data_IF_394185831507
#
_entry.id   IF_394185831507
#
_cell.length_a   1.000
_cell.length_b   1.000
_cell.length_c   1.000
_cell.angle_alpha   90.00
_cell.angle_beta   90.00
_cell.angle_gamma   90.00
#
_symmetry.space_group_name_H-M   'P 1'
#
loop_
_entity.id
_entity.type
_entity.pdbx_description
1 polymer ?
#
# COMPACT_ATOMS: atom_id res chain seq x y z
N UNK A 1 0.87 -14.23 -11.53
CA UNK A 1 0.50 -13.70 -11.00
C UNK A 1 1.44 -13.23 -9.55
N UNK A 2 2.60 -12.52 -9.70
CA UNK A 2 3.49 -11.92 -8.62
C UNK A 2 2.64 -11.24 -7.84
N UNK A 3 2.28 -11.84 -6.76
CA UNK A 3 1.58 -10.43 -5.79
C UNK A 3 3.17 -9.82 -5.44
N UNK A 4 3.38 -8.23 -5.91
CA UNK A 4 4.18 -7.76 -5.45
C UNK A 4 4.20 -7.04 -4.51
N UNK A 5 4.80 -7.43 -3.29
CA UNK A 5 4.34 -6.83 -1.83
C UNK A 5 5.38 -5.65 -1.89
N UNK A 6 3.85 -4.04 -1.33
CA UNK A 6 4.69 -2.71 -1.17
C UNK A 6 5.69 -2.97 -0.44
N UNK A 7 6.12 -3.91 0.57
CA UNK A 7 7.70 -3.92 1.73
C UNK A 7 7.97 -4.84 1.49
N UNK A 8 9.33 -5.46 2.27
CA UNK A 8 9.51 -6.68 2.44
C UNK A 8 9.07 -7.58 2.94
N UNK A 9 9.22 -8.95 3.58
CA UNK A 9 8.87 -9.62 4.82
C UNK A 9 9.62 -8.98 5.76
N UNK A 10 10.94 -8.83 6.08
CA UNK A 10 11.69 -7.97 7.30
C UNK A 10 11.29 -7.16 7.13
N UNK A 11 11.29 -5.86 6.89
CA UNK A 11 10.25 -4.64 6.99
C UNK A 11 8.94 -4.76 8.13
N UNK A 12 7.99 -5.67 7.14
CA UNK A 12 6.59 -5.77 7.71
C UNK A 12 6.88 -6.34 9.43
N UNK A 13 7.83 -7.84 9.01
CA UNK A 13 8.42 -8.30 10.68
C UNK A 13 8.60 -7.42 11.91
N UNK A 14 9.49 -6.22 11.31
CA UNK A 14 10.07 -5.18 12.27
C UNK A 14 8.72 -3.92 12.43
N UNK A 15 8.07 -4.01 11.51
CA UNK A 15 7.15 -2.99 11.79
C UNK A 15 6.06 -3.78 12.74
N UNK A 16 5.47 -4.62 12.65
CA UNK A 16 4.79 -5.65 13.15
C UNK A 16 5.14 -6.33 14.65
N UNK A 17 6.41 -5.59 14.88
CA UNK A 17 7.42 -6.73 16.01
C UNK A 17 6.83 -8.34 15.94
N UNK A 18 6.67 -8.65 14.98
CA UNK A 18 6.98 -10.23 14.47
C UNK A 18 8.34 -10.89 13.79
N UNK A 19 8.08 -12.48 13.74
CA UNK A 19 9.12 -12.89 12.98
C UNK A 19 8.97 -12.66 11.65
N UNK A 20 10.09 -12.81 10.64
CA UNK A 20 9.84 -12.99 9.41
C UNK A 20 9.15 -14.05 8.80
N UNK A 21 9.24 -15.49 10.22
CA UNK A 21 8.26 -16.69 9.62
C UNK A 21 6.91 -16.52 9.76
N UNK A 22 6.69 -15.59 10.68
CA UNK A 22 5.18 -15.35 10.98
C UNK A 22 4.13 -14.06 9.71
N UNK A 23 5.37 -13.75 9.06
CA UNK A 23 5.16 -12.66 8.98
C UNK A 23 4.87 -13.58 6.59
N UNK A 24 5.87 -14.60 6.56
CA UNK A 24 5.28 -15.70 5.52
C UNK A 24 3.96 -16.51 5.85
N UNK A 25 3.50 -16.74 6.87
CA UNK A 25 2.34 -17.52 7.17
C UNK A 25 1.14 -16.48 7.01
N UNK A 26 1.43 -15.14 7.55
CA UNK A 26 0.59 -14.54 7.21
C UNK A 26 -0.14 -14.44 5.53
N UNK A 27 0.97 -13.86 5.06
CA UNK A 27 1.44 -13.51 3.19
C UNK A 27 0.65 -15.24 2.81
N UNK A 28 0.56 -16.25 3.35
CA UNK A 28 0.15 -17.32 2.80
C UNK A 28 -1.38 -17.62 2.81
N UNK A 29 -1.67 -17.01 3.62
CA UNK A 29 -3.25 -16.95 4.11
C UNK A 29 -3.29 -17.75 5.32
N UNK A 30 -2.30 -17.89 6.13
CA UNK A 30 -2.17 -18.62 7.66
C UNK A 30 -2.32 -17.17 8.38
N UNK A 31 -3.41 -17.15 9.16
CA UNK A 31 -3.62 -16.39 10.17
C UNK A 31 -3.61 -16.52 11.41
N UNK A 32 -1.86 -16.39 11.98
CA UNK A 32 -1.69 -16.51 13.75
C UNK A 32 -2.58 -15.39 14.30
N UNK A 33 -3.42 -16.05 15.05
CA UNK A 33 -4.11 -14.86 15.88
C UNK A 33 -4.77 -13.17 15.31
N UNK A 34 -6.63 -13.03 15.79
CA UNK A 34 -6.72 -12.37 15.49
C UNK A 34 -6.35 -10.91 15.24
N UNK A 35 -5.54 -10.37 16.35
CA UNK A 35 -4.69 -9.30 16.32
C UNK A 35 -3.95 -8.66 15.49
N UNK A 36 -2.68 -9.95 15.24
CA UNK A 36 -1.91 -9.43 14.44
C UNK A 36 -2.43 -9.71 13.04
N UNK A 37 -3.74 -10.71 12.56
CA UNK A 37 -3.93 -10.37 11.14
C UNK A 37 -4.82 -8.74 10.66
N UNK A 38 -5.50 -8.00 12.45
CA UNK A 38 -5.31 -6.89 11.87
C UNK A 38 -4.49 -5.97 11.35
N UNK A 39 -3.51 -5.97 12.53
CA UNK A 39 -2.39 -4.92 12.31
C UNK A 39 -1.82 -5.27 10.80
N UNK A 40 -1.97 -6.50 10.42
CA UNK A 40 -1.38 -6.10 8.96
C UNK A 40 -2.11 -6.03 7.95
N UNK A 41 -3.74 -6.09 8.16
CA UNK A 41 -4.40 -5.69 6.86
C UNK A 41 -4.08 -4.38 6.93
N UNK A 42 -4.11 -2.88 8.30
CA UNK A 42 -4.17 -1.95 8.68
C UNK A 42 -2.68 -1.94 7.81
N UNK A 43 -2.05 -2.21 7.62
CA UNK A 43 -0.63 -1.90 7.31
C UNK A 43 -0.29 -1.95 5.54
N UNK A 44 -1.22 -3.11 5.43
CA UNK A 44 -1.43 -3.46 4.02
C UNK A 44 -2.13 -2.04 3.50
N UNK A 45 -3.64 -1.17 3.92
CA UNK A 45 -3.94 -0.48 3.52
C UNK A 45 -3.80 0.73 4.09
N UNK A 46 -2.87 0.92 4.77
CA UNK A 46 -1.76 2.30 4.73
C UNK A 46 -1.03 2.27 3.55
N UNK A 47 -0.17 1.47 3.46
CA UNK A 47 0.71 1.16 1.99
C UNK A 47 -0.13 1.50 0.60
N UNK A 48 -0.90 0.75 0.51
CA UNK A 48 -2.09 0.96 -0.60
C UNK A 48 -2.41 2.61 -0.83
N UNK A 49 -3.16 2.87 0.32
CA UNK A 49 -3.33 4.73 0.40
C UNK A 49 -2.43 5.68 0.06
N UNK A 50 -0.68 4.85 0.42
CA UNK A 50 0.37 6.06 0.12
C UNK A 50 0.62 5.61 -1.39
N UNK A 51 0.96 4.69 -1.71
CA UNK A 51 0.91 4.17 -3.15
C UNK A 51 0.27 5.29 -4.38
N UNK A 52 -1.34 4.98 -4.06
CA UNK A 52 -2.39 5.51 -4.70
C UNK A 52 -2.00 7.24 -4.48
N UNK A 53 -1.41 8.06 -3.68
CA UNK A 53 -1.18 9.59 -3.24
C UNK A 53 -0.16 10.11 -4.50
N UNK A 54 0.78 8.80 -4.64
CA UNK A 54 2.18 9.02 -5.49
C UNK A 54 1.94 8.68 -7.11
N UNK A 55 0.72 8.06 -7.40
CA UNK A 55 -0.08 7.54 -8.83
C UNK A 55 -0.43 9.78 -8.91
N UNK A 56 -1.12 9.87 -8.41
CA UNK A 56 -2.23 11.48 -8.71
C UNK A 56 -1.09 12.23 -8.63
N UNK A 57 0.24 12.63 -7.42
CA UNK A 57 0.98 13.87 -7.66
C UNK A 57 1.75 13.57 -9.65
N UNK A 58 2.21 11.82 -9.89
CA UNK A 58 2.93 11.60 -10.91
C UNK A 58 1.73 12.23 -12.36
N UNK A 59 0.45 12.18 -12.32
CA UNK A 59 -0.61 12.48 -13.60
C UNK A 59 -0.45 13.76 -13.52
N UNK A 60 -0.30 15.02 -12.63
CA UNK A 60 -0.01 16.27 -12.60
C UNK A 60 1.48 16.35 -13.37
N UNK A 61 2.13 15.98 -12.72
CA UNK A 61 3.54 15.80 -13.32
C UNK A 61 3.78 15.65 -15.04
N UNK A 62 2.87 14.64 -15.51
CA UNK A 62 2.92 14.34 -16.67
C UNK A 62 2.08 15.30 -17.88
N UNK A 63 1.06 15.99 -17.04
CA UNK A 63 0.22 17.35 -17.75
C UNK A 63 1.42 17.99 -18.68
N UNK A 64 1.79 18.34 -20.15
CA UNK A 64 1.95 19.07 -21.32
C UNK A 64 1.80 20.01 -20.60
N UNK A 65 2.54 21.21 -19.82
CA UNK A 65 1.78 22.90 -19.33
C UNK A 65 1.31 23.70 -20.44
N UNK A 66 -0.05 23.80 -20.35
CA UNK A 66 -0.83 24.22 -20.63
C UNK A 66 -1.91 24.40 -20.46
N UNK A 67 -2.74 23.39 -20.85
CA UNK A 67 -4.38 23.82 -20.02
C UNK A 67 -4.65 23.16 -18.81
N UNK A 68 -4.51 22.85 -17.77
CA UNK A 68 -4.63 22.71 -16.59
C UNK A 68 -5.84 22.38 -16.08
N UNK A 69 -6.40 23.36 -16.81
CA UNK A 69 -8.48 23.80 -16.13
C UNK A 69 -8.82 22.45 -16.06
N UNK A 70 -8.53 21.60 -16.85
CA UNK A 70 -9.30 20.06 -16.81
C UNK A 70 -8.77 18.82 -15.66
N UNK A 71 -8.04 19.73 -14.79
CA UNK A 71 -6.83 18.33 -14.08
C UNK A 71 -8.04 18.45 -12.60
N UNK A 72 -8.29 19.91 -12.55
CA UNK A 72 -9.42 19.84 -11.32
C UNK A 72 -10.63 19.43 -11.37
N UNK A 73 -11.50 19.14 -12.39
CA UNK A 73 -12.87 18.68 -12.68
C UNK A 73 -12.56 17.20 -12.12
N UNK A 74 -11.76 16.37 -11.77
CA UNK A 74 -12.01 14.50 -11.71
C UNK A 74 -11.83 14.17 -10.29
N UNK A 75 -11.87 15.25 -9.37
CA UNK A 75 -11.79 15.04 -8.02
C UNK A 75 -13.34 15.75 -7.23
N UNK A 76 -14.43 15.62 -7.89
CA UNK A 76 -15.39 16.33 -7.45
C UNK A 76 -16.56 14.96 -8.00
N UNK A 77 -16.49 13.62 -8.17
CA UNK A 77 -17.42 12.92 -8.26
C UNK A 77 -17.12 11.67 -7.31
#
# INVERSE_FOLDING_TARGET
MSRDYLVSRAEAARILGVSDAAVGRIRAGNYPDGALTERYRLLVAVLQRAASKVETEQICASCPREECTGCRIAELD
#
